data_IF_514118165667
#
_entry.id   IF_514118165667
#
_cell.length_a   1.000
_cell.length_b   1.000
_cell.length_c   1.000
_cell.angle_alpha   90.00
_cell.angle_beta   90.00
_cell.angle_gamma   90.00
#
_symmetry.space_group_name_H-M   'P 1'
#
loop_
_entity.id
_entity.type
_entity.pdbx_description
1 polymer ?
#
# COMPACT_ATOMS: atom_id res chain seq x y z
N UNK A 1 0.24 -18.03 3.77
CA UNK A 1 1.01 -16.73 3.13
C UNK A 1 2.25 -17.15 3.05
N UNK A 2 2.18 -16.92 1.46
CA UNK A 2 3.21 -17.03 0.66
C UNK A 2 4.19 -15.57 0.32
N UNK A 3 3.30 -14.57 0.38
CA UNK A 3 3.61 -13.57 -0.40
C UNK A 3 3.88 -12.20 0.74
N UNK A 4 3.36 -12.55 1.79
CA UNK A 4 3.37 -11.10 2.94
C UNK A 4 4.88 -10.91 3.28
N UNK A 5 5.65 -11.63 3.62
CA UNK A 5 7.13 -11.80 4.23
C UNK A 5 7.72 -10.71 2.85
N UNK A 6 7.61 -11.06 1.48
CA UNK A 6 8.31 -10.58 0.32
C UNK A 6 7.83 -9.49 0.27
N UNK A 7 6.47 -8.99 0.12
CA UNK A 7 5.88 -8.01 0.25
C UNK A 7 6.49 -6.63 1.33
N UNK A 8 6.32 -7.23 2.25
CA UNK A 8 6.93 -5.88 3.30
C UNK A 8 8.35 -6.40 3.13
N UNK A 9 9.49 -7.13 2.56
CA UNK A 9 10.92 -6.93 2.03
C UNK A 9 10.90 -5.68 0.98
N UNK A 10 9.90 -6.13 0.12
CA UNK A 10 10.07 -4.74 -0.94
C UNK A 10 10.18 -3.64 -1.09
N UNK A 11 8.68 -3.40 -0.09
CA UNK A 11 8.56 -2.46 0.69
C UNK A 11 9.95 -1.32 1.44
N UNK A 12 10.81 -2.10 2.09
CA UNK A 12 11.42 -1.54 2.93
C UNK A 12 12.87 -1.25 1.79
N UNK A 13 13.02 -2.11 0.78
CA UNK A 13 14.37 -2.23 0.18
C UNK A 13 14.04 -0.97 -0.78
N UNK A 14 12.36 -0.77 -1.11
CA UNK A 14 12.45 0.84 -1.60
C UNK A 14 12.35 1.88 -1.02
N UNK A 15 12.05 2.04 0.05
CA UNK A 15 12.24 2.67 1.20
C UNK A 15 13.63 2.97 1.34
N UNK A 16 14.35 2.33 1.46
CA UNK A 16 15.93 2.39 1.76
C UNK A 16 16.83 3.22 0.72
N UNK A 17 16.23 3.51 -0.45
CA UNK A 17 16.23 4.32 -1.33
C UNK A 17 16.01 5.77 -1.09
N UNK A 18 15.59 5.97 -0.13
CA UNK A 18 15.10 7.20 0.64
C UNK A 18 13.71 8.25 -0.22
N UNK A 19 12.92 7.55 -0.99
CA UNK A 19 12.45 8.02 -2.03
C UNK A 19 11.06 9.23 -1.44
N UNK A 20 10.84 10.12 -2.08
CA UNK A 20 9.89 11.36 -1.62
C UNK A 20 8.56 10.09 -1.25
N UNK A 21 8.07 9.05 -2.05
CA UNK A 21 6.66 8.55 -1.80
C UNK A 21 6.77 7.22 -2.10
N UNK A 22 6.06 6.41 -1.79
CA UNK A 22 5.87 4.81 -2.10
C UNK A 22 4.14 4.33 -2.34
N UNK A 23 4.41 4.01 -3.23
CA UNK A 23 3.09 3.49 -3.91
C UNK A 23 2.74 1.77 -4.04
N UNK A 24 2.05 1.33 -2.98
CA UNK A 24 2.03 -0.13 -2.99
C UNK A 24 0.82 -0.91 -4.74
N UNK A 25 1.40 -0.65 -5.48
CA UNK A 25 0.14 -1.83 -6.54
C UNK A 25 -0.05 -2.96 -6.34
N UNK A 26 -1.52 -3.30 -6.20
CA UNK A 26 -2.54 -3.95 -6.26
C UNK A 26 -3.27 -4.35 -7.12
N UNK A 27 -3.39 -4.08 -8.16
CA UNK A 27 -4.53 -3.36 -9.02
C UNK A 27 -4.55 -4.79 -9.41
N UNK A 28 -3.36 -5.46 -9.79
CA UNK A 28 -3.52 -6.87 -10.42
C UNK A 28 -3.62 -7.98 -9.46
N UNK A 29 -3.66 -7.82 -8.24
CA UNK A 29 -3.75 -8.63 -6.96
C UNK A 29 -5.17 -8.94 -6.53
N UNK A 30 -6.05 -10.50 -6.69
CA UNK A 30 -7.46 -10.85 -6.95
C UNK A 30 -7.60 -10.79 -5.39
N UNK A 31 -6.62 -11.33 -4.63
CA UNK A 31 -7.01 -11.30 -2.88
C UNK A 31 -6.23 -10.49 -1.84
N UNK A 32 -6.54 -10.01 -1.16
CA UNK A 32 -6.03 -9.40 0.09
C UNK A 32 -6.45 -9.97 1.26
N UNK A 33 -5.58 -10.87 1.59
CA UNK A 33 -5.30 -11.39 3.78
C UNK A 33 -5.24 -10.53 4.50
N UNK A 34 -5.77 -10.93 5.78
CA UNK A 34 -5.10 -10.41 7.05
C UNK A 34 -3.95 -10.24 6.92
N UNK A 35 -3.05 -11.15 6.19
CA UNK A 35 -1.22 -10.86 6.84
C UNK A 35 -1.23 -10.14 5.57
N UNK A 36 -1.70 -9.52 4.46
CA UNK A 36 -1.30 -8.46 3.72
C UNK A 36 -1.85 -7.22 4.21
N UNK A 37 -2.55 -7.19 5.23
CA UNK A 37 -3.21 -5.73 5.91
C UNK A 37 -2.27 -5.28 6.49
N UNK A 38 -1.89 -6.37 7.24
CA UNK A 38 -0.71 -6.54 8.48
C UNK A 38 0.54 -5.72 8.26
N UNK A 39 0.95 -6.36 6.83
CA UNK A 39 1.88 -5.69 6.08
C UNK A 39 1.98 -3.99 6.18
N UNK A 40 0.64 -3.43 5.14
CA UNK A 40 0.20 -2.67 5.20
C UNK A 40 0.46 -1.51 6.11
N UNK A 41 0.10 -1.76 7.36
CA UNK A 41 -0.38 -1.28 8.23
C UNK A 41 1.51 -0.88 9.09
N UNK A 42 2.08 -2.29 8.92
CA UNK A 42 3.88 -2.00 9.62
C UNK A 42 4.36 -1.10 8.13
N UNK A 43 4.14 -1.32 7.49
CA UNK A 43 4.57 -0.25 6.46
C UNK A 43 4.45 1.23 6.77
N UNK A 44 3.36 1.85 6.88
CA UNK A 44 2.86 2.75 6.86
C UNK A 44 3.63 3.66 8.42
N UNK A 45 3.22 2.75 9.69
CA UNK A 45 3.98 3.01 10.53
C UNK A 45 5.16 3.01 10.76
N UNK A 46 6.00 2.81 9.53
CA UNK A 46 7.33 2.43 9.90
C UNK A 46 7.81 3.98 8.82
N UNK A 47 6.95 4.31 8.10
CA UNK A 47 7.83 5.29 7.03
C UNK A 47 7.11 6.87 7.26
N UNK A 48 6.15 6.54 7.69
CA UNK A 48 5.39 7.46 7.71
C UNK A 48 5.75 8.70 8.89
N UNK A 49 6.03 9.74 9.27
CA UNK A 49 5.73 10.89 8.15
C UNK A 49 6.75 10.97 7.13
N UNK A 50 7.33 10.72 7.08
CA UNK A 50 8.66 10.99 6.63
C UNK A 50 8.61 10.58 4.74
N UNK A 51 8.02 9.61 4.84
CA UNK A 51 8.15 9.32 3.28
C UNK A 51 6.05 8.78 2.88
N UNK A 52 5.55 9.75 1.49
CA UNK A 52 4.22 9.79 1.55
C UNK A 52 4.07 8.03 0.92
N UNK A 53 2.77 7.67 1.38
CA UNK A 53 2.46 5.92 1.58
C UNK A 53 0.77 5.63 0.65
N UNK A 54 0.75 5.35 -0.27
CA UNK A 54 -0.46 5.00 -1.29
C UNK A 54 -0.38 3.77 -1.63
N UNK A 55 -1.90 3.17 -1.85
CA UNK A 55 -1.99 1.65 -1.91
C UNK A 55 -2.79 1.90 -3.21
N UNK A 56 -2.38 1.20 -4.58
CA UNK A 56 -3.56 1.17 -6.02
C UNK A 56 -4.23 0.28 -5.50
N UNK A 57 -5.77 0.08 -5.72
CA UNK A 57 -6.14 -1.27 -5.62
C UNK A 57 -7.56 -1.37 -5.73
N UNK A 58 -8.00 -1.88 -6.60
CA UNK A 58 -9.70 -1.62 -6.70
C UNK A 58 -10.65 -3.39 -6.69
N UNK A 59 -11.63 -3.13 -6.58
CA UNK A 59 -12.52 -4.23 -6.65
C UNK A 59 -12.64 -5.00 -5.06
N UNK A 60 -13.16 -6.40 -4.83
CA UNK A 60 -13.82 -6.85 -3.89
C UNK A 60 -12.65 -7.49 -3.16
N UNK A 61 -11.80 -8.04 -4.03
CA UNK A 61 -10.16 -8.64 -3.10
C UNK A 61 -9.54 -8.11 -2.63
N UNK A 62 -9.03 -6.73 -2.58
CA UNK A 62 -8.40 -5.65 -2.32
C UNK A 62 -9.35 -4.56 -1.79
N UNK A 63 -9.46 -3.46 -2.07
CA UNK A 63 -10.33 -2.34 -2.01
C UNK A 63 -11.55 -2.34 -0.91
N UNK A 64 -11.98 -3.69 -1.23
CA UNK A 64 -12.87 -3.94 -0.18
C UNK A 64 -12.60 -4.22 1.21
N UNK A 65 -12.02 -4.91 1.42
CA UNK A 65 -10.97 -5.32 2.52
C UNK A 65 -10.60 -3.85 3.03
N UNK A 66 -9.93 -3.37 2.85
CA UNK A 66 -8.81 -2.36 3.03
C UNK A 66 -10.15 -1.10 4.08
N UNK A 67 -11.19 -0.79 3.15
CA UNK A 67 -12.35 0.08 3.25
C UNK A 67 -13.09 0.02 4.80
N UNK A 68 -13.51 -1.72 4.82
CA UNK A 68 -14.32 -2.07 5.78
C UNK A 68 -13.32 -2.49 7.13
N UNK A 69 -11.96 -2.86 7.09
CA UNK A 69 -11.19 -2.55 7.98
C UNK A 69 -10.57 -1.37 8.20
N UNK A 70 -10.79 -0.56 7.73
CA UNK A 70 -10.96 1.23 8.11
C UNK A 70 -9.53 1.68 8.25
N UNK A 71 -8.78 1.06 7.25
CA UNK A 71 -7.03 1.41 7.04
C UNK A 71 -7.06 2.19 5.56
N UNK A 72 -8.01 2.15 5.08
CA UNK A 72 -7.99 4.03 4.25
C UNK A 72 -8.54 5.32 5.34
N UNK A 73 -8.57 5.56 6.21
CA UNK A 73 -8.60 6.55 7.18
C UNK A 73 -7.00 7.23 7.24
N UNK A 74 -6.39 6.32 7.60
CA UNK A 74 -4.70 7.32 7.29
C UNK A 74 -4.13 6.03 6.40
N UNK A 75 -4.16 4.94 5.30
CA UNK A 75 -3.69 5.07 3.98
C UNK A 75 -4.14 5.90 3.36
N UNK A 76 -3.78 6.36 2.09
CA UNK A 76 -4.24 7.08 0.73
C UNK A 76 -4.47 5.73 0.14
N UNK A 77 -5.98 5.49 -0.69
CA UNK A 77 -6.31 4.10 -1.53
C UNK A 77 -6.93 5.14 -2.59
N UNK A 78 -6.26 4.56 -3.43
CA UNK A 78 -6.80 4.78 -5.04
C UNK A 78 -6.95 3.62 -6.24
N UNK A 79 -7.81 4.11 -7.18
CA UNK A 79 -8.45 3.02 -7.85
C UNK A 79 -7.22 2.25 -8.77
N UNK A 80 -6.44 3.45 -9.47
CA UNK A 80 -5.57 3.11 -10.36
C UNK A 80 -4.12 3.34 -9.65
N UNK A 81 -3.23 2.52 -10.60
CA UNK A 81 -1.35 3.30 -9.80
C UNK A 81 -1.02 4.66 -10.41
N UNK A 82 -1.68 4.78 -11.68
CA UNK A 82 -1.63 6.40 -12.51
C UNK A 82 -2.06 7.25 -11.68
N UNK A 83 -3.63 7.33 -10.81
CA UNK A 83 -3.84 8.13 -10.26
C UNK A 83 -3.54 8.61 -8.74
N UNK A 84 -2.91 7.29 -8.34
CA UNK A 84 -1.45 7.84 -7.31
C UNK A 84 -0.76 8.81 -8.00
N UNK A 85 0.32 8.14 -8.61
CA UNK A 85 1.06 9.12 -9.07
C UNK A 85 0.95 10.07 -9.32
N UNK A 86 -0.13 10.73 -9.99
CA UNK A 86 -0.31 12.10 -10.35
C UNK A 86 -0.05 12.40 -9.00
N UNK A 87 -0.75 12.62 -7.61
CA UNK A 87 -0.59 12.74 -6.51
C UNK A 87 0.57 13.03 -5.49
N UNK A 88 1.46 12.36 -6.41
CA UNK A 88 3.23 12.53 -5.66
C UNK A 88 4.15 12.97 -6.88
N UNK A 89 3.22 13.93 -8.34
CA UNK A 89 3.97 14.43 -8.67
C UNK A 89 3.95 16.09 -8.63
N UNK A 90 2.68 16.36 -7.97
CA UNK A 90 3.55 17.99 -6.80
C UNK A 90 3.96 17.59 -6.02
#
# INVERSE_FOLDING_TARGET
MLTAPALHQACRAACSKEPTGLVVDLTTVEFLSSAGMQVLVAVHDEITPDIRFAVAAEGPGTSRPLKITGLTDFIDLFSTLDAALDTFAE
#
